data_IF_140793222415
#
_entry.id   IF_140793222415
#
_cell.length_a   1.000
_cell.length_b   1.000
_cell.length_c   1.000
_cell.angle_alpha   90.00
_cell.angle_beta   90.00
_cell.angle_gamma   90.00
#
_symmetry.space_group_name_H-M   'P 1'
#
loop_
_entity.id
_entity.type
_entity.pdbx_description
1 polymer ?
#
# COMPACT_ATOMS: atom_id res chain seq x y z
N UNK A 1 -24.26 -15.50 27.68
CA UNK A 1 -25.74 -15.03 28.68
C UNK A 1 -25.97 -13.57 28.94
N UNK A 2 -24.69 -12.87 29.49
CA UNK A 2 -24.11 -11.58 30.23
C UNK A 2 -24.52 -10.23 29.10
N UNK A 3 -24.05 -10.57 28.14
CA UNK A 3 -23.93 -9.35 26.59
C UNK A 3 -25.25 -9.55 26.14
N UNK A 4 -26.41 -10.43 26.21
CA UNK A 4 -27.93 -10.27 25.88
C UNK A 4 -28.65 -9.62 26.85
N UNK A 5 -28.09 -9.83 28.40
CA UNK A 5 -28.84 -8.85 29.19
C UNK A 5 -28.71 -7.57 29.29
N UNK A 6 -27.09 -6.77 28.88
CA UNK A 6 -26.62 -6.09 28.69
C UNK A 6 -27.74 -5.53 27.65
N UNK A 7 -27.46 -5.69 26.33
CA UNK A 7 -28.54 -5.43 25.12
C UNK A 7 -29.26 -4.94 25.76
N UNK A 8 -30.58 -5.93 26.62
CA UNK A 8 -32.03 -5.90 26.97
C UNK A 8 -32.22 -4.30 27.70
N UNK A 9 -30.98 -3.63 28.46
CA UNK A 9 -30.83 -2.81 29.62
C UNK A 9 -30.98 -2.24 28.37
N UNK A 10 -29.57 -2.12 27.50
CA UNK A 10 -29.27 -0.78 26.62
C UNK A 10 -28.09 0.34 27.41
N UNK A 11 -27.41 -0.76 27.96
CA UNK A 11 -26.52 0.16 28.67
C UNK A 11 -24.83 0.53 28.03
N UNK A 12 -24.73 1.91 28.08
CA UNK A 12 -24.14 2.64 26.96
C UNK A 12 -22.84 3.07 27.82
N UNK A 13 -23.01 3.30 28.90
CA UNK A 13 -21.39 3.70 30.20
C UNK A 13 -22.02 2.38 31.11
N UNK A 14 -20.57 2.16 31.42
CA UNK A 14 -20.30 1.45 32.42
C UNK A 14 -19.13 1.97 33.61
N UNK A 15 -19.13 2.10 34.73
CA UNK A 15 -18.00 2.57 35.79
C UNK A 15 -17.12 1.00 36.15
N UNK A 16 -15.88 1.65 35.65
CA UNK A 16 -14.58 0.63 35.39
C UNK A 16 -13.45 0.83 36.60
N UNK A 17 -13.04 0.07 37.27
CA UNK A 17 -12.06 0.66 38.18
C UNK A 17 -10.65 1.59 36.95
N UNK A 18 -9.91 2.11 38.01
CA UNK A 18 -8.94 2.62 37.10
C UNK A 18 -7.66 1.86 36.31
N UNK A 19 -7.54 0.93 37.65
CA UNK A 19 -6.36 -0.34 37.31
C UNK A 19 -6.54 -0.71 36.11
N UNK A 20 -8.07 -1.11 35.55
CA UNK A 20 -8.32 -1.54 33.98
C UNK A 20 -7.40 -0.74 32.52
N UNK A 21 -7.50 0.53 33.10
CA UNK A 21 -6.74 1.17 32.06
C UNK A 21 -4.98 0.62 31.73
N UNK A 22 -4.54 -0.22 32.97
CA UNK A 22 -2.68 -0.33 33.13
C UNK A 22 -2.92 -1.45 31.70
N UNK A 23 -2.08 -1.45 31.37
CA UNK A 23 -2.21 -2.03 29.45
C UNK A 23 -2.64 -1.54 28.42
N UNK A 24 -3.52 -0.58 28.92
CA UNK A 24 -4.37 -0.64 27.22
C UNK A 24 -3.65 1.04 26.52
N UNK A 25 -3.95 1.13 25.16
CA UNK A 25 -2.69 1.57 24.24
C UNK A 25 -3.68 3.06 24.16
N UNK A 26 -3.26 4.43 23.77
CA UNK A 26 -3.72 5.20 23.61
C UNK A 26 -3.91 5.70 22.05
N UNK A 27 -5.45 5.71 21.90
CA UNK A 27 -5.32 6.13 20.63
C UNK A 27 -5.18 7.46 19.81
N UNK A 28 -5.31 8.57 20.40
CA UNK A 28 -4.67 10.12 19.90
C UNK A 28 -4.01 10.43 20.91
N UNK A 29 -3.10 11.63 20.22
CA UNK A 29 -2.53 12.73 21.21
C UNK A 29 -3.47 12.89 22.19
N UNK A 30 -2.97 13.03 23.45
CA UNK A 30 -3.61 14.09 24.86
C UNK A 30 -2.73 14.90 25.05
N UNK A 31 -3.50 16.60 24.84
CA UNK A 31 -2.92 17.59 24.47
C UNK A 31 -3.52 18.37 26.19
N UNK A 32 -2.48 18.97 26.69
CA UNK A 32 -2.74 19.41 27.89
C UNK A 32 -3.48 20.69 27.79
N UNK A 33 -4.96 21.58 27.78
CA UNK A 33 -5.51 22.20 27.54
C UNK A 33 -4.81 23.80 27.87
N UNK A 34 -3.74 23.99 28.94
CA UNK A 34 -3.43 24.94 29.89
C UNK A 34 -2.00 25.12 28.91
N UNK A 35 -1.11 24.55 28.65
CA UNK A 35 0.12 24.43 27.90
C UNK A 35 -0.12 24.53 26.76
N UNK A 36 -0.89 23.70 25.92
CA UNK A 36 -0.56 23.30 24.77
C UNK A 36 -0.10 21.99 24.16
N UNK A 37 0.84 21.61 25.29
CA UNK A 37 1.85 20.67 24.72
C UNK A 37 1.07 19.20 24.66
N UNK A 38 1.46 18.31 24.21
CA UNK A 38 1.55 16.78 23.45
C UNK A 38 1.72 15.91 25.18
N UNK A 39 1.11 15.40 26.20
CA UNK A 39 1.26 15.05 27.28
C UNK A 39 1.57 13.73 27.14
N UNK A 40 0.93 12.45 26.29
CA UNK A 40 0.88 11.53 25.37
C UNK A 40 1.04 11.46 24.08
N UNK A 41 1.65 10.68 23.85
CA UNK A 41 1.80 10.59 22.67
C UNK A 41 0.31 9.52 21.98
N UNK A 42 -0.08 9.52 20.98
CA UNK A 42 -0.26 8.27 20.45
C UNK A 42 0.44 6.89 20.24
N UNK A 43 -0.72 5.87 20.43
CA UNK A 43 0.32 4.49 20.44
C UNK A 43 0.97 4.60 21.44
N UNK A 44 0.87 5.59 22.37
CA UNK A 44 1.62 5.10 23.97
C UNK A 44 0.60 4.03 24.76
N UNK A 45 1.53 3.11 25.85
CA UNK A 45 0.86 2.23 26.43
C UNK A 45 0.80 2.83 28.02
N UNK A 46 -0.21 2.76 28.57
CA UNK A 46 -0.81 3.49 29.92
C UNK A 46 0.21 2.51 30.90
N UNK A 47 1.25 2.96 31.72
CA UNK A 47 2.04 2.48 32.81
C UNK A 47 0.94 2.99 34.07
N UNK A 48 1.22 2.55 35.17
CA UNK A 48 1.21 3.18 36.43
C UNK A 48 0.94 4.74 36.51
N UNK A 49 2.59 5.30 36.01
CA UNK A 49 3.20 6.46 36.00
C UNK A 49 2.12 7.61 35.19
N UNK A 50 2.15 6.98 34.06
CA UNK A 50 0.68 7.98 33.22
C UNK A 50 -0.24 7.77 33.26
N UNK A 51 -1.11 6.30 34.25
CA UNK A 51 -2.00 6.98 34.78
C UNK A 51 -2.72 7.86 35.66
N UNK A 52 -1.72 7.62 36.98
CA UNK A 52 -1.31 8.88 37.68
C UNK A 52 -1.76 10.55 36.93
N UNK A 53 -0.87 10.70 35.98
CA UNK A 53 -0.68 11.80 35.61
C UNK A 53 -2.47 12.10 34.79
N UNK A 54 -2.62 11.33 33.94
CA UNK A 54 -4.15 11.31 33.28
C UNK A 54 -5.14 11.65 34.28
N UNK A 55 -5.13 10.81 35.64
CA UNK A 55 -6.50 10.97 36.29
C UNK A 55 -6.21 12.03 37.57
N UNK A 56 -4.66 12.95 37.06
CA UNK A 56 -4.70 14.73 38.01
C UNK A 56 -5.58 15.49 37.24
N UNK A 57 -6.31 14.78 35.94
CA UNK A 57 -7.17 15.87 35.05
C UNK A 57 -8.30 15.70 34.85
N UNK A 58 -8.98 15.61 36.30
CA UNK A 58 -10.61 14.64 36.19
C UNK A 58 -11.80 15.95 35.18
N UNK A 59 -11.71 15.00 34.18
CA UNK A 59 -12.80 14.79 33.16
C UNK A 59 -12.46 14.84 31.23
N UNK A 60 -11.38 14.79 31.37
CA UNK A 60 -10.36 14.53 30.10
C UNK A 60 -11.16 13.16 29.65
N UNK A 61 -11.36 13.00 28.23
CA UNK A 61 -12.27 12.12 26.86
C UNK A 61 -10.66 11.30 26.78
N UNK A 62 -10.87 10.10 27.29
CA UNK A 62 -9.98 9.34 26.70
C UNK A 62 -10.06 8.35 25.41
N UNK A 63 -9.56 8.35 25.05
CA UNK A 63 -9.49 7.23 23.51
C UNK A 63 -8.60 5.90 23.67
N UNK A 64 -9.12 4.89 23.61
CA UNK A 64 -8.26 3.62 23.85
C UNK A 64 -8.53 2.98 22.42
N UNK A 65 -7.02 2.22 21.82
CA UNK A 65 -7.20 1.54 20.55
C UNK A 65 -7.81 -0.11 21.56
N UNK A 66 -8.85 -0.92 21.26
CA UNK A 66 -9.58 -1.60 21.43
C UNK A 66 -8.99 -2.87 20.78
N UNK A 67 -8.11 -3.54 21.93
CA UNK A 67 -6.88 -4.97 21.15
C UNK A 67 -7.32 -6.20 22.50
N UNK A 68 -7.40 -7.45 21.71
CA UNK A 68 -8.35 -8.29 22.51
C UNK A 68 -7.39 -9.50 21.70
N UNK A 69 -6.78 -10.36 22.49
CA UNK A 69 -6.22 -11.72 21.91
C UNK A 69 -7.12 -12.58 21.25
N UNK A 70 -7.73 -12.53 20.71
CA UNK A 70 -8.68 -13.87 19.80
C UNK A 70 -8.58 -12.86 18.80
N UNK A 71 -9.68 -11.53 18.90
CA UNK A 71 -10.43 -10.72 17.38
C UNK A 71 -10.12 -9.79 16.71
N UNK A 72 -9.36 -9.10 17.99
CA UNK A 72 -8.66 -8.04 17.52
C UNK A 72 -6.90 -7.70 17.68
N UNK A 73 -6.06 -8.30 17.23
CA UNK A 73 -4.97 -8.25 17.64
C UNK A 73 -4.28 -6.97 17.60
N UNK A 74 -3.36 -6.48 18.48
CA UNK A 74 -2.66 -5.14 18.20
C UNK A 74 -1.21 -5.25 17.21
N UNK A 75 -1.50 -5.82 16.31
CA UNK A 75 0.03 -5.50 15.23
C UNK A 75 0.10 -4.15 14.71
N UNK A 76 -0.65 -2.99 14.56
CA UNK A 76 -0.16 -2.15 14.31
C UNK A 76 0.26 -1.41 15.42
N UNK A 77 -0.21 -1.39 16.59
CA UNK A 77 0.32 -0.73 17.62
C UNK A 77 1.88 -1.45 18.03
N UNK A 78 2.05 -2.50 17.89
CA UNK A 78 3.18 -3.12 17.61
C UNK A 78 4.28 -3.08 16.76
N UNK A 79 3.48 -2.69 15.29
CA UNK A 79 4.27 -2.31 14.30
C UNK A 79 4.73 -0.99 14.58
N UNK A 80 3.93 0.20 15.24
CA UNK A 80 4.38 1.66 15.21
C UNK A 80 5.48 1.60 16.32
N UNK A 81 5.70 0.63 16.78
CA UNK A 81 6.42 0.78 18.10
C UNK A 81 8.09 0.83 17.84
N UNK A 82 8.06 -0.53 16.74
CA UNK A 82 9.36 -0.53 16.01
C UNK A 82 9.85 0.18 14.85
N UNK A 83 9.00 1.07 14.78
CA UNK A 83 8.91 1.61 13.50
C UNK A 83 10.07 3.42 13.65
N UNK A 84 10.96 3.50 13.13
CA UNK A 84 11.87 4.55 13.41
C UNK A 84 11.34 5.64 12.79
N UNK A 85 10.59 5.78 11.75
CA UNK A 85 9.65 7.05 11.10
C UNK A 85 9.28 7.70 11.71
N UNK A 86 8.98 9.07 11.71
CA UNK A 86 8.09 9.98 12.33
C UNK A 86 7.09 10.92 11.51
N UNK A 87 7.65 10.93 10.09
CA UNK A 87 7.18 11.58 9.31
C UNK A 87 7.14 10.71 7.60
N UNK A 88 6.60 11.37 6.99
CA UNK A 88 6.50 11.18 5.78
C UNK A 88 7.47 10.94 4.42
N UNK A 89 8.48 12.27 4.86
CA UNK A 89 9.94 12.23 4.09
C UNK A 89 11.00 11.06 4.67
N UNK A 90 10.92 10.94 5.53
CA UNK A 90 11.67 9.93 6.53
C UNK A 90 11.24 8.65 6.16
N UNK A 91 10.35 8.41 6.01
CA UNK A 91 9.18 7.00 5.87
C UNK A 91 9.93 6.89 4.18
N UNK A 92 9.82 7.68 3.18
CA UNK A 92 10.21 7.69 1.73
C UNK A 92 11.48 7.66 1.96
N UNK A 93 12.63 8.16 2.34
CA UNK A 93 14.03 8.19 2.62
C UNK A 93 14.38 6.82 2.92
N UNK A 94 13.81 6.02 4.36
CA UNK A 94 13.99 4.58 4.52
C UNK A 94 13.45 3.45 3.30
N UNK A 95 12.54 3.78 2.33
CA UNK A 95 12.05 2.97 1.70
C UNK A 95 13.38 2.89 0.22
N UNK A 96 13.44 4.29 -0.33
CA UNK A 96 15.21 5.22 -1.15
C UNK A 96 15.98 3.88 -0.67
N UNK A 97 16.53 4.17 0.68
CA UNK A 97 17.84 3.32 1.04
C UNK A 97 17.80 1.58 0.67
N UNK A 98 16.29 1.04 1.10
CA UNK A 98 16.26 0.08 0.99
C UNK A 98 15.89 -0.48 -0.28
N UNK A 99 15.41 0.23 -1.25
CA UNK A 99 15.91 -0.26 -2.79
C UNK A 99 17.06 -0.09 -3.40
N UNK A 100 17.61 1.01 -3.16
CA UNK A 100 18.83 1.26 -3.54
C UNK A 100 19.88 1.31 -2.42
N UNK A 101 20.73 0.37 -1.66
CA UNK A 101 21.68 0.07 -0.82
C UNK A 101 23.14 1.01 -1.58
N UNK A 102 23.22 2.47 -0.86
CA UNK A 102 24.57 3.12 -1.09
C UNK A 102 24.13 4.24 -2.26
N UNK A 103 23.53 4.44 -2.66
CA UNK A 103 22.87 5.74 -2.91
C UNK A 103 22.69 7.17 -2.18
N UNK A 104 23.28 8.04 -1.96
CA UNK A 104 22.62 9.42 -0.96
C UNK A 104 21.10 9.42 -1.47
N UNK A 105 20.34 9.06 -0.29
CA UNK A 105 19.20 9.69 -0.73
C UNK A 105 18.59 11.28 -0.35
N UNK A 106 18.35 11.77 -2.04
CA UNK A 106 17.66 13.24 -1.85
C UNK A 106 15.95 13.00 -1.74
N UNK A 107 15.69 14.02 -0.97
CA UNK A 107 13.90 14.40 -1.28
C UNK A 107 13.32 13.85 -2.71
N UNK A 108 13.47 14.84 -3.35
CA UNK A 108 12.88 14.58 -4.93
C UNK A 108 13.63 13.46 -5.28
N UNK A 109 14.18 12.63 -5.49
CA UNK A 109 14.77 11.16 -5.76
C UNK A 109 13.60 10.03 -4.96
N UNK A 110 13.81 10.48 -3.74
CA UNK A 110 12.81 9.48 -2.55
C UNK A 110 11.22 9.58 -3.53
N UNK A 111 10.90 10.79 -3.25
CA UNK A 111 9.74 11.03 -3.53
C UNK A 111 9.23 10.74 -5.24
N UNK A 112 10.06 10.91 -6.18
CA UNK A 112 10.07 9.79 -7.73
C UNK A 112 10.03 8.75 -7.50
N UNK A 113 10.67 8.49 -6.61
CA UNK A 113 11.15 6.41 -6.48
C UNK A 113 9.47 5.78 -6.07
N UNK A 114 8.77 6.58 -4.78
CA UNK A 114 7.96 6.18 -4.61
C UNK A 114 6.64 6.03 -5.35
N UNK A 115 6.26 7.56 -6.12
CA UNK A 115 5.47 7.62 -6.81
C UNK A 115 5.56 6.52 -8.41
N UNK A 116 6.74 6.41 -8.60
CA UNK A 116 6.85 5.58 -9.97
C UNK A 116 6.64 4.00 -9.13
N UNK A 117 6.71 3.69 -8.48
CA UNK A 117 6.74 1.88 -7.86
C UNK A 117 5.20 1.80 -7.83
N UNK A 118 4.10 2.57 -7.54
CA UNK A 118 2.68 1.86 -7.53
C UNK A 118 2.03 3.10 -8.29
N UNK A 119 2.00 4.17 -8.62
CA UNK A 119 1.21 5.41 -8.80
C UNK A 119 1.62 5.81 -10.07
N UNK A 120 2.14 5.46 -10.66
CA UNK A 120 2.74 5.88 -11.87
C UNK A 120 2.16 5.06 -13.65
N UNK A 121 1.10 5.37 -13.94
CA UNK A 121 0.32 4.56 -14.78
C UNK A 121 1.79 3.98 -16.07
N UNK A 122 2.41 4.92 -16.49
CA UNK A 122 3.86 3.96 -17.61
C UNK A 122 4.69 2.91 -16.71
N UNK A 123 4.39 3.09 -15.53
CA UNK A 123 5.56 1.88 -14.79
C UNK A 123 4.70 0.95 -13.97
N UNK A 124 3.49 0.83 -13.24
CA UNK A 124 2.61 0.43 -12.64
C UNK A 124 1.29 0.18 -14.01
N UNK A 125 0.50 -1.22 -13.91
CA UNK A 125 -0.42 -1.28 -14.17
C UNK A 125 -1.31 -2.71 -14.30
N UNK A 126 -2.36 -3.14 -13.15
CA UNK A 126 -2.69 -3.87 -12.74
C UNK A 126 -3.54 -4.85 -13.97
N UNK A 127 -3.60 -3.97 -15.05
CA UNK A 127 -4.65 -4.56 -16.21
C UNK A 127 -6.27 -4.47 -15.82
N UNK A 128 -7.03 -4.72 -16.48
CA UNK A 128 -8.23 -5.09 -16.33
C UNK A 128 -8.60 -6.34 -15.29
N UNK A 129 -7.61 -7.35 -16.24
CA UNK A 129 -7.68 -8.53 -14.97
C UNK A 129 -7.68 -8.33 -13.75
N UNK A 130 -6.39 -7.89 -13.56
CA UNK A 130 -5.83 -7.91 -12.01
C UNK A 130 -6.35 -6.96 -10.83
N UNK A 131 -7.28 -5.66 -11.74
CA UNK A 131 -8.15 -5.15 -10.85
C UNK A 131 -9.27 -5.32 -10.56
N UNK A 132 -9.96 -6.28 -11.42
CA UNK A 132 -11.06 -7.19 -11.10
C UNK A 132 -10.65 -8.49 -10.35
N UNK A 133 -9.96 -8.70 -10.01
CA UNK A 133 -9.60 -9.51 -9.29
C UNK A 133 -8.91 -9.05 -7.74
N UNK A 134 -8.60 -8.05 -7.57
CA UNK A 134 -8.48 -7.39 -6.83
C UNK A 134 -9.36 -6.80 -5.97
N UNK A 135 -10.22 -6.52 -6.99
CA UNK A 135 -11.69 -5.53 -5.84
C UNK A 135 -12.37 -6.65 -5.59
N UNK A 136 -12.44 -8.06 -5.96
CA UNK A 136 -13.13 -9.04 -5.87
C UNK A 136 -12.40 -9.63 -4.71
N UNK A 137 -11.33 -9.78 -4.66
CA UNK A 137 -10.65 -10.08 -2.98
C UNK A 137 -10.75 -9.44 -1.91
N UNK A 138 -10.58 -8.16 -2.12
CA UNK A 138 -10.99 -6.67 -1.09
C UNK A 138 -12.28 -6.79 -0.93
N UNK A 139 -13.23 -7.17 -1.66
CA UNK A 139 -14.72 -7.05 -1.22
C UNK A 139 -15.51 -5.49 -1.81
N UNK A 140 -14.23 -4.84 -2.57
CA UNK A 140 -15.02 -3.78 -3.27
C UNK A 140 -16.18 -4.38 -4.47
N UNK A 141 -17.01 -3.54 -4.47
CA UNK A 141 -18.30 -3.92 -5.01
C UNK A 141 -17.82 -3.41 -6.55
N UNK A 142 -16.87 -2.58 -6.83
CA UNK A 142 -16.98 -2.50 -8.61
C UNK A 142 -15.47 -3.25 -9.28
N UNK A 143 -16.13 -3.82 -10.08
CA UNK A 143 -15.37 -4.80 -11.47
C UNK A 143 -14.25 -4.17 -11.74
N UNK A 144 -14.54 -2.40 -12.24
CA UNK A 144 -13.50 -1.75 -13.16
C UNK A 144 -12.69 -1.27 -12.19
N UNK A 145 -11.60 -0.51 -12.75
CA UNK A 145 -11.08 0.38 -11.89
C UNK A 145 -9.78 1.02 -12.60
N UNK A 146 -8.62 1.81 -11.92
CA UNK A 146 -7.63 2.29 -12.37
C UNK A 146 -6.52 1.08 -12.55
N UNK A 147 -5.48 1.53 -13.34
CA UNK A 147 -4.72 0.36 -13.31
C UNK A 147 -3.23 0.46 -12.34
N UNK A 148 -2.98 1.77 -11.58
CA UNK A 148 -2.54 2.62 -11.01
C UNK A 148 -3.14 2.20 -9.23
N UNK A 149 -2.37 1.29 -7.94
CA UNK A 149 -2.71 1.18 -6.93
C UNK A 149 -3.27 3.09 -6.28
N UNK A 150 -4.27 2.92 -5.48
CA UNK A 150 -4.42 3.84 -4.38
C UNK A 150 -4.00 3.49 -2.95
N UNK A 151 -3.81 4.68 -1.74
CA UNK A 151 -3.79 4.42 -0.95
C UNK A 151 -4.81 3.50 -0.41
N UNK A 152 -6.27 3.59 -0.78
CA UNK A 152 -7.17 2.92 -0.21
C UNK A 152 -7.15 1.54 -0.47
N UNK A 153 -6.45 1.08 -1.46
CA UNK A 153 -6.12 -0.38 -1.89
C UNK A 153 -4.98 -0.64 -1.11
N UNK A 154 -4.40 -0.18 -0.69
CA UNK A 154 -3.06 -0.79 0.19
C UNK A 154 -3.70 -0.92 1.57
N UNK A 155 -4.40 -0.19 2.16
CA UNK A 155 -5.08 0.27 3.33
C UNK A 155 -6.19 -1.03 3.33
N UNK A 156 -6.73 -1.68 2.14
CA UNK A 156 -7.78 -2.56 2.50
C UNK A 156 -6.70 -3.67 1.99
N UNK A 157 -6.04 -4.13 1.33
CA UNK A 157 -5.19 -4.98 1.40
C UNK A 157 -4.89 -5.14 3.01
N UNK A 158 -4.10 -4.68 3.68
CA UNK A 158 -3.60 -4.48 5.06
C UNK A 158 -4.86 -5.12 5.86
N UNK A 159 -5.89 -4.57 5.84
CA UNK A 159 -7.62 -4.61 6.65
C UNK A 159 -7.41 -6.64 6.45
N UNK A 160 -7.77 -6.39 4.77
CA UNK A 160 -7.73 -7.84 4.52
C UNK A 160 -6.85 -9.11 5.47
N UNK A 161 -5.39 -8.95 5.28
CA UNK A 161 -4.30 -9.17 5.60
C UNK A 161 -4.31 -9.55 7.58
N UNK A 162 -4.83 -8.55 8.14
CA UNK A 162 -4.47 -8.71 9.92
C UNK A 162 -6.32 -9.49 10.21
N UNK A 163 -7.28 -9.32 9.19
CA UNK A 163 -8.48 -9.86 9.35
C UNK A 163 -8.35 -11.42 9.11
N UNK A 164 -7.67 -12.00 8.27
CA UNK A 164 -7.08 -13.32 8.07
C UNK A 164 -6.76 -13.98 9.35
N UNK A 165 -5.29 -12.86 10.14
CA UNK A 165 -4.64 -13.11 11.40
C UNK A 165 -5.75 -14.17 12.15
N UNK A 166 -6.64 -12.37 12.51
CA UNK A 166 -7.72 -12.46 13.14
C UNK A 166 -8.68 -13.68 13.28
N UNK A 167 -7.90 -14.71 12.55
CA UNK A 167 -9.30 -15.96 12.01
C UNK A 167 -10.15 -15.66 11.11
N UNK A 168 -10.92 -14.88 10.67
CA UNK A 168 -11.88 -13.59 9.40
C UNK A 168 -11.30 -13.87 8.35
N UNK A 169 -11.49 -14.96 7.59
CA UNK A 169 -11.82 -15.57 6.26
C UNK A 169 -10.64 -16.85 6.43
N UNK A 170 -10.06 -16.75 4.85
CA UNK A 170 -9.71 -17.64 4.11
C UNK A 170 -8.15 -17.51 3.77
N UNK A 171 -7.51 -18.36 3.68
CA UNK A 171 -5.83 -17.82 2.52
C UNK A 171 -6.48 -18.59 1.46
N UNK A 172 -5.57 -18.08 0.20
CA UNK A 172 -5.75 -18.46 -1.09
C UNK A 172 -5.17 -19.42 -1.23
N UNK A 173 -5.74 -20.36 -1.77
CA UNK A 173 -4.95 -21.30 -2.61
C UNK A 173 -4.29 -21.12 -4.26
N UNK A 174 -2.73 -21.38 -4.17
CA UNK A 174 -2.37 -20.63 -5.19
C UNK A 174 -2.68 -21.71 -6.61
N UNK A 175 -3.09 -22.74 -6.40
CA UNK A 175 -3.53 -23.82 -7.50
C UNK A 175 -4.72 -23.98 -7.97
N UNK A 176 -5.64 -23.49 -6.99
CA UNK A 176 -7.05 -22.54 -7.36
C UNK A 176 -7.14 -22.04 -9.00
N UNK A 177 -7.46 -22.98 -9.71
CA UNK A 177 -7.96 -22.33 -11.69
C UNK A 177 -8.16 -21.01 -11.74
N UNK A 178 -9.05 -20.45 -10.93
CA UNK A 178 -9.11 -19.33 -10.25
C UNK A 178 -8.25 -18.33 -10.07
N UNK A 179 -7.20 -18.67 -9.56
CA UNK A 179 -5.87 -18.02 -9.45
C UNK A 179 -4.96 -17.96 -10.58
N UNK A 180 -4.71 -18.80 -11.33
CA UNK A 180 -4.22 -19.43 -12.88
C UNK A 180 -4.77 -18.87 -14.04
N UNK A 181 -4.10 -18.15 -14.60
CA UNK A 181 -4.74 -17.45 -16.22
C UNK A 181 -3.46 -18.09 -17.13
N UNK A 182 -5.03 -18.74 -17.86
CA UNK A 182 -4.07 -18.68 -19.25
C UNK A 182 -3.56 -17.88 -20.67
N UNK A 183 -2.31 -17.22 -20.73
CA UNK A 183 -2.22 -16.60 -21.62
C UNK A 183 -1.79 -17.06 -22.94
N UNK A 184 -2.58 -16.38 -24.10
CA UNK A 184 -2.31 -16.77 -25.83
C UNK A 184 -1.27 -16.26 -26.17
N UNK A 185 -0.65 -16.72 -27.30
CA UNK A 185 0.30 -16.14 -28.38
C UNK A 185 0.02 -14.58 -28.66
N UNK A 186 -1.21 -14.40 -28.70
CA UNK A 186 -1.62 -12.54 -29.40
C UNK A 186 -1.44 -11.76 -27.97
N UNK A 187 -1.66 -12.29 -26.55
CA UNK A 187 -1.15 -11.12 -25.81
C UNK A 187 0.02 -10.80 -25.20
N UNK A 188 1.06 -12.64 -25.09
CA UNK A 188 2.02 -12.32 -24.86
C UNK A 188 2.65 -11.65 -25.75
N UNK A 189 2.27 -11.30 -27.41
CA UNK A 189 2.80 -10.88 -28.60
C UNK A 189 2.79 -9.45 -28.31
N UNK A 190 1.49 -8.61 -27.86
CA UNK A 190 1.50 -7.37 -27.10
C UNK A 190 1.99 -7.24 -26.45
N UNK A 191 2.50 -7.61 -25.22
CA UNK A 191 3.10 -7.43 -23.96
C UNK A 191 4.27 -6.70 -24.81
N UNK A 192 5.01 -7.70 -25.23
CA UNK A 192 6.40 -7.96 -25.84
C UNK A 192 6.68 -6.41 -27.50
N UNK A 193 5.45 -6.16 -28.04
CA UNK A 193 5.20 -5.23 -28.56
C UNK A 193 5.04 -4.01 -27.74
N UNK A 194 4.45 -3.76 -26.80
CA UNK A 194 4.24 -2.61 -26.17
C UNK A 194 5.78 -2.09 -25.39
N UNK A 195 6.63 -3.19 -25.12
CA UNK A 195 8.18 -2.98 -24.18
C UNK A 195 8.33 -2.28 -25.61
N UNK A 196 8.43 -3.19 -27.14
CA UNK A 196 9.05 -2.17 -28.16
C UNK A 196 8.83 -0.66 -28.31
N UNK A 197 7.38 -0.34 -28.08
CA UNK A 197 6.92 1.06 -28.03
C UNK A 197 7.78 1.63 -27.20
N UNK A 198 7.50 0.94 -26.08
CA UNK A 198 8.22 2.14 -24.99
C UNK A 198 9.47 2.69 -25.33
N UNK A 199 10.63 1.84 -26.09
CA UNK A 199 12.05 1.99 -26.58
C UNK A 199 11.76 2.79 -27.45
N UNK A 200 10.75 3.04 -28.67
CA UNK A 200 10.66 3.54 -29.32
C UNK A 200 10.31 5.30 -28.89
N UNK A 201 9.11 5.44 -28.13
CA UNK A 201 8.83 6.50 -27.10
C UNK A 201 9.91 7.35 -26.53
N UNK A 202 10.49 6.50 -25.86
CA UNK A 202 11.78 7.21 -25.12
C UNK A 202 12.49 7.88 -26.18
N UNK A 203 12.95 7.16 -27.07
CA UNK A 203 14.03 8.20 -28.67
C UNK A 203 13.70 9.05 -29.40
N UNK A 204 12.24 8.36 -29.42
CA UNK A 204 11.03 9.96 -29.95
C UNK A 204 11.36 11.18 -29.09
N UNK A 205 11.16 10.90 -27.71
CA UNK A 205 11.33 11.93 -26.53
C UNK A 205 12.52 12.86 -26.68
N UNK A 206 13.38 12.00 -26.68
CA UNK A 206 15.12 12.07 -26.67
C UNK A 206 15.11 13.22 -27.90
N UNK A 207 15.13 12.71 -28.93
CA UNK A 207 14.91 13.28 -30.49
C UNK A 207 14.80 14.64 -30.21
N UNK A 208 13.27 14.45 -30.07
CA UNK A 208 12.36 15.83 -29.88
C UNK A 208 12.91 16.99 -28.94
N UNK A 209 13.36 16.16 -27.85
CA UNK A 209 14.12 17.37 -27.02
C UNK A 209 15.17 18.30 -27.42
N UNK A 210 15.82 17.90 -28.45
CA UNK A 210 17.18 18.51 -29.08
C UNK A 210 16.99 18.51 -30.35
N UNK A 211 15.81 18.46 -31.27
CA UNK A 211 15.67 19.35 -32.34
C UNK A 211 14.69 21.04 -31.91
N UNK A 212 15.98 21.67 -33.23
CA UNK A 212 15.65 22.80 -33.49
C UNK A 212 14.01 22.82 -34.37
N UNK A 213 13.21 23.57 -34.03
CA UNK A 213 11.39 23.21 -34.12
C UNK A 213 11.28 23.33 -35.45
N UNK A 214 12.02 23.52 -36.78
CA UNK A 214 11.75 23.70 -38.23
C UNK A 214 12.07 22.56 -39.14
N UNK A 215 11.27 21.70 -39.32
CA UNK A 215 11.58 20.50 -40.65
C UNK A 215 11.55 19.53 -40.33
N UNK A 216 11.37 18.91 -39.08
CA UNK A 216 11.48 17.49 -38.94
C UNK A 216 9.87 16.78 -39.32
N UNK A 217 10.14 15.40 -39.81
CA UNK A 217 9.13 14.76 -40.41
C UNK A 217 9.06 13.47 -39.90
N UNK A 218 7.58 13.55 -38.89
CA UNK A 218 7.60 12.05 -38.24
C UNK A 218 8.56 10.96 -38.82
N UNK A 219 8.45 10.75 -40.19
CA UNK A 219 9.84 9.53 -40.66
C UNK A 219 11.08 9.53 -40.39
N UNK A 220 11.58 10.53 -39.67
CA UNK A 220 12.71 10.82 -39.45
C UNK A 220 12.98 10.85 -37.90
N UNK A 221 12.11 10.69 -37.41
CA UNK A 221 11.50 10.28 -35.63
C UNK A 221 11.64 8.87 -35.16
N UNK A 222 10.91 8.36 -36.42
CA UNK A 222 10.18 7.39 -36.10
C UNK A 222 11.26 5.77 -36.43
N UNK A 223 11.60 4.72 -35.18
CA UNK A 223 12.90 3.88 -36.15
C UNK A 223 11.98 2.46 -35.66
N UNK A 224 12.40 1.60 -36.50
CA UNK A 224 11.27 0.20 -36.30
C UNK A 224 11.96 -0.77 -35.79
N UNK A 225 13.46 -0.38 -35.96
CA UNK A 225 14.43 -1.59 -35.49
C UNK A 225 14.02 -1.76 -34.02
N UNK A 226 13.91 -1.15 -33.14
CA UNK A 226 13.82 -1.75 -32.04
C UNK A 226 12.56 -2.24 -31.40
N UNK A 227 11.40 -1.99 -32.37
CA UNK A 227 10.16 -2.82 -32.13
C UNK A 227 10.15 -4.46 -32.78
N UNK A 228 11.32 -4.38 -34.02
CA UNK A 228 11.31 -5.39 -35.14
C UNK A 228 11.99 -6.52 -33.91
N UNK A 229 13.05 -5.90 -33.25
CA UNK A 229 14.07 -6.67 -32.26
C UNK A 229 13.59 -7.45 -31.23
N UNK A 230 12.56 -6.73 -30.79
CA UNK A 230 11.76 -7.23 -29.81
C UNK A 230 10.94 -8.28 -30.27
N UNK A 231 10.34 -8.24 -31.19
CA UNK A 231 9.69 -9.31 -31.77
C UNK A 231 10.45 -10.45 -32.06
N UNK A 232 11.54 -10.02 -32.51
CA UNK A 232 12.43 -11.05 -33.20
C UNK A 232 12.92 -12.26 -32.07
N UNK A 233 13.36 -11.35 -31.34
CA UNK A 233 13.39 -11.91 -29.95
C UNK A 233 12.50 -12.83 -29.41
N UNK A 234 11.41 -12.39 -28.96
CA UNK A 234 10.16 -13.02 -28.73
C UNK A 234 10.26 -14.29 -29.37
N UNK A 235 10.06 -14.59 -30.89
CA UNK A 235 9.65 -15.92 -31.38
C UNK A 235 11.07 -16.60 -31.99
N UNK A 236 12.19 -16.10 -31.63
CA UNK A 236 13.37 -16.83 -32.10
C UNK A 236 14.01 -17.51 -30.44
N UNK A 237 13.99 -16.83 -29.07
CA UNK A 237 14.60 -17.44 -28.39
C UNK A 237 13.61 -17.71 -27.10
N UNK A 238 12.25 -17.35 -27.36
CA UNK A 238 11.20 -17.80 -26.12
C UNK A 238 11.04 -18.68 -25.92
N UNK A 239 10.85 -19.83 -24.66
CA UNK A 239 10.45 -21.06 -24.25
C UNK A 239 9.35 -21.71 -24.91
N UNK A 240 8.77 -20.60 -24.84
CA UNK A 240 7.20 -21.01 -25.34
C UNK A 240 7.45 -21.00 -26.66
N UNK A 241 8.33 -20.80 -27.65
CA UNK A 241 8.22 -20.89 -29.03
C UNK A 241 9.29 -21.78 -29.35
N UNK A 242 8.37 -23.00 -29.99
CA UNK A 242 9.49 -24.47 -29.87
C UNK A 242 9.20 -24.68 -31.28
N UNK A 243 9.87 -25.42 -31.64
CA UNK A 243 10.14 -26.29 -33.36
C UNK A 243 8.51 -27.58 -33.14
N UNK A 244 7.78 -27.26 -34.14
CA UNK A 244 6.41 -28.32 -33.91
C UNK A 244 6.71 -29.10 -35.01
#
# INVERSE_FOLDING_TARGET
>A
RHIKAIEKVGLTSLTIPADYLIGKVIAKDIIDEETGEIEYSANHEITEESLEGILSHPGQKLETIYTNDLDNGSFIADTLREDSTTNQLEAQIEIYRMMRPGEPPTKDAAENLFKNLFFNPDRYDLSAVGRMKFNRRVGTKDVTGEGVLSNQDIIDVLRVLIDIRNGKGTIDDIDHLGNRRIRSVGEMAENQFRVGLVRVERAVKDRLSLAESEGLLPQEIINAKPVAAVIKEFFGSSQLSQFM
#
